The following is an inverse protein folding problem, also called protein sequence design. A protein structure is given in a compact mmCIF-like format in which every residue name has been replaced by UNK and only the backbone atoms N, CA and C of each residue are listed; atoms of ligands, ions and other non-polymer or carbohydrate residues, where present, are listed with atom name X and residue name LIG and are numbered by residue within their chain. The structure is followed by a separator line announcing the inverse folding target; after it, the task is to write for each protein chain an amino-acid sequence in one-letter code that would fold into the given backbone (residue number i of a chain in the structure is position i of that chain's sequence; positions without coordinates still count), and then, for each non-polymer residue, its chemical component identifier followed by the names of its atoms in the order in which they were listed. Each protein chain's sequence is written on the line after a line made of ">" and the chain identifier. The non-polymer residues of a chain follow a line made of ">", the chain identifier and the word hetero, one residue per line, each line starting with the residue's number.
data_IF_249406694341
#
_entry.id   IF_249406694341
#
_cell.length_a   1.000
_cell.length_b   1.000
_cell.length_c   1.000
_cell.angle_alpha   90.00
_cell.angle_beta   90.00
_cell.angle_gamma   90.00
#
_symmetry.space_group_name_H-M   'P 1'
#
loop_
_entity.id
_entity.type
_entity.pdbx_description
1 polymer ?
#
# COMPACT_ATOMS: atom_id res chain seq x y z
N UNK A 1 31.70 -59.19 41.77
CA UNK A 1 32.05 -58.22 41.66
C UNK A 1 31.97 -57.81 40.65
N UNK A 2 32.76 -57.44 39.69
CA UNK A 2 32.81 -56.71 38.62
C UNK A 2 31.66 -56.78 38.05
N UNK A 3 30.99 -57.42 37.38
CA UNK A 3 29.22 -57.61 36.91
C UNK A 3 28.25 -56.64 37.53
N UNK A 4 28.32 -56.74 38.93
CA UNK A 4 27.51 -56.09 39.68
C UNK A 4 27.85 -54.39 39.44
N UNK A 5 29.09 -54.64 39.52
CA UNK A 5 29.57 -52.96 39.60
C UNK A 5 29.45 -52.42 37.76
N UNK A 6 29.06 -53.00 36.77
CA UNK A 6 28.59 -52.44 35.83
C UNK A 6 27.39 -52.38 35.37
N UNK A 7 26.18 -53.45 36.16
CA UNK A 7 25.26 -53.12 36.05
C UNK A 7 24.95 -51.91 36.89
N UNK A 8 25.47 -51.32 37.87
CA UNK A 8 25.00 -50.35 38.77
C UNK A 8 25.38 -48.97 37.59
N UNK A 9 26.64 -48.91 37.34
CA UNK A 9 27.14 -48.33 36.31
C UNK A 9 25.94 -47.74 34.76
N UNK A 10 25.42 -48.57 34.27
CA UNK A 10 24.61 -48.64 33.55
C UNK A 10 23.03 -47.89 34.25
N UNK A 11 22.46 -48.05 35.74
CA UNK A 11 21.59 -47.87 36.02
C UNK A 11 21.99 -46.16 36.07
N UNK A 12 23.18 -45.95 36.77
CA UNK A 12 23.56 -44.65 36.50
C UNK A 12 23.27 -43.55 35.22
N UNK A 13 23.64 -44.09 34.46
CA UNK A 13 23.88 -43.60 33.19
C UNK A 13 22.64 -43.43 32.59
N UNK A 14 21.87 -44.78 32.77
CA UNK A 14 20.36 -44.55 32.18
C UNK A 14 19.81 -43.69 32.96
N UNK A 15 19.50 -43.00 34.41
CA UNK A 15 19.04 -42.41 35.42
C UNK A 15 19.29 -40.69 35.29
N UNK A 16 20.74 -40.83 34.26
CA UNK A 16 21.19 -39.15 34.43
C UNK A 16 20.69 -38.93 32.55
N UNK A 17 21.03 -39.77 31.93
CA UNK A 17 20.19 -39.79 30.61
C UNK A 17 18.32 -39.19 30.29
N UNK A 18 17.87 -40.16 31.21
CA UNK A 18 16.31 -39.72 31.39
C UNK A 18 16.08 -38.98 31.62
N UNK A 19 16.97 -37.77 33.39
CA UNK A 19 16.85 -36.66 33.95
C UNK A 19 17.50 -35.69 32.12
N UNK A 20 18.35 -36.09 31.76
CA UNK A 20 18.49 -34.75 30.82
C UNK A 20 17.89 -34.93 29.95
N UNK A 21 17.18 -35.62 28.97
CA UNK A 21 16.02 -35.80 28.26
C UNK A 21 14.72 -35.07 28.89
N UNK A 22 14.54 -35.69 30.33
CA UNK A 22 13.12 -34.41 30.24
C UNK A 22 13.57 -33.48 30.93
N UNK A 23 14.24 -32.91 31.14
CA UNK A 23 14.98 -31.71 31.37
C UNK A 23 14.74 -30.75 29.68
N UNK A 24 15.17 -31.55 28.63
CA UNK A 24 15.63 -30.34 27.35
C UNK A 24 14.54 -31.11 26.54
N UNK A 25 13.50 -31.93 26.90
CA UNK A 25 12.24 -32.35 25.87
C UNK A 25 10.98 -31.98 26.10
N UNK A 26 11.20 -30.79 27.28
CA UNK A 26 9.68 -30.19 27.08
C UNK A 26 9.38 -28.87 26.01
N UNK A 27 8.98 -29.61 25.12
CA UNK A 27 8.75 -29.25 23.93
C UNK A 27 6.98 -28.11 23.82
N UNK A 28 7.01 -27.14 25.39
CA UNK A 28 6.05 -26.21 25.38
C UNK A 28 6.83 -25.34 24.59
N UNK A 29 8.51 -25.17 24.14
CA UNK A 29 8.76 -24.12 23.12
C UNK A 29 8.22 -24.08 21.69
N UNK A 30 8.21 -25.00 21.16
CA UNK A 30 7.64 -24.86 20.06
C UNK A 30 5.77 -24.18 20.08
N UNK A 31 5.06 -24.89 20.98
CA UNK A 31 3.70 -24.30 21.05
C UNK A 31 3.95 -22.78 21.50
N UNK A 32 4.86 -22.45 22.31
CA UNK A 32 4.84 -20.84 22.66
C UNK A 32 5.42 -20.27 21.77
N UNK A 33 6.23 -20.67 20.47
CA UNK A 33 6.81 -19.99 19.61
C UNK A 33 5.59 -19.75 18.28
N UNK A 34 4.55 -20.68 18.09
CA UNK A 34 3.78 -20.64 17.61
C UNK A 34 2.51 -19.66 17.80
N UNK A 35 2.57 -19.80 18.87
CA UNK A 35 1.18 -19.07 19.76
C UNK A 35 1.46 -17.53 19.25
N UNK A 36 3.45 -17.17 19.59
CA UNK A 36 3.60 -15.83 19.64
C UNK A 36 3.83 -15.50 18.14
N UNK A 37 4.05 -16.17 17.31
CA UNK A 37 3.87 -16.34 15.77
C UNK A 37 2.46 -15.92 15.38
N UNK A 38 1.29 -16.57 15.67
CA UNK A 38 0.26 -16.44 15.62
C UNK A 38 -0.22 -15.23 16.51
N UNK A 39 0.00 -14.45 17.12
CA UNK A 39 -0.32 -13.64 17.69
C UNK A 39 0.77 -12.29 16.98
N UNK A 40 1.48 -12.26 16.60
CA UNK A 40 2.43 -11.21 15.70
C UNK A 40 1.86 -11.18 14.24
N UNK A 41 0.83 -12.04 13.95
CA UNK A 41 0.67 -12.22 12.76
C UNK A 41 -1.08 -11.67 12.74
N UNK A 42 -1.62 -11.96 14.04
CA UNK A 42 -2.78 -11.08 13.87
C UNK A 42 -2.81 -9.68 14.38
N UNK A 43 -1.50 -9.06 15.07
CA UNK A 43 -1.48 -7.47 15.02
C UNK A 43 -0.90 -7.18 13.92
N UNK A 44 -0.34 -7.90 12.73
CA UNK A 44 0.48 -7.33 11.67
C UNK A 44 -1.06 -7.36 10.70
N UNK A 45 -1.51 -8.02 10.48
CA UNK A 45 -3.27 -8.44 9.61
C UNK A 45 -4.02 -7.24 10.62
N UNK A 46 -3.90 -6.72 11.56
CA UNK A 46 -4.76 -5.79 12.29
C UNK A 46 -4.69 -4.82 12.02
N UNK A 47 -3.09 -3.88 11.72
CA UNK A 47 -2.14 -3.20 11.85
C UNK A 47 -2.86 -2.92 10.43
N UNK A 48 -2.32 -3.80 9.07
CA UNK A 48 -2.93 -3.68 8.06
C UNK A 48 -4.56 -3.50 7.13
N UNK A 49 -5.15 -3.98 7.99
CA UNK A 49 -6.72 -3.68 8.27
C UNK A 49 -6.71 -2.37 8.29
N UNK A 50 -6.20 -1.84 9.30
CA UNK A 50 -6.54 -0.56 9.65
C UNK A 50 -6.24 0.28 8.59
N UNK A 51 -4.71 0.08 8.13
CA UNK A 51 -4.46 1.00 7.40
C UNK A 51 -5.35 0.82 5.98
N UNK A 52 -5.70 -0.29 5.27
CA UNK A 52 -6.36 -0.32 4.63
C UNK A 52 -8.13 0.39 4.21
N UNK A 53 -8.48 -0.12 6.05
CA UNK A 53 -10.13 0.87 6.43
C UNK A 53 -9.75 2.04 5.64
N UNK A 54 -8.19 2.86 6.66
CA UNK A 54 -8.48 4.09 6.34
C UNK A 54 -8.56 4.94 4.80
N UNK A 55 -7.40 3.82 3.85
CA UNK A 55 -7.34 3.84 2.89
C UNK A 55 -8.87 3.90 1.98
N UNK A 56 -9.58 3.55 2.06
CA UNK A 56 -10.86 2.99 1.77
C UNK A 56 -11.76 4.35 2.03
N UNK A 57 -12.14 4.72 3.08
CA UNK A 57 -12.82 5.58 4.36
C UNK A 57 -12.69 7.21 3.43
N UNK A 58 -11.48 7.33 3.31
CA UNK A 58 -10.61 8.54 2.63
C UNK A 58 -11.23 8.45 0.79
N UNK A 59 -10.77 7.68 0.30
CA UNK A 59 -11.46 7.42 -1.08
C UNK A 59 -13.14 7.77 -1.14
N UNK A 60 -14.17 6.99 -0.37
CA UNK A 60 -14.92 7.32 0.13
C UNK A 60 -15.53 8.54 -0.36
N UNK A 61 -14.59 9.42 0.67
CA UNK A 61 -15.30 11.06 1.12
C UNK A 61 -14.87 11.58 0.22
N UNK A 62 -13.05 11.17 -1.01
CA UNK A 62 -12.95 11.63 -2.15
C UNK A 62 -14.29 11.58 -3.05
N UNK A 63 -14.68 10.54 -3.46
CA UNK A 63 -15.62 10.14 -4.29
C UNK A 63 -17.23 10.82 -3.88
N UNK A 64 -17.49 11.02 -2.66
CA UNK A 64 -18.48 12.12 -2.04
C UNK A 64 -18.27 13.38 -2.85
N UNK A 65 -17.34 14.06 -2.71
CA UNK A 65 -17.23 15.59 -2.58
C UNK A 65 -17.32 15.22 -4.37
N UNK A 66 -16.52 14.41 -4.97
CA UNK A 66 -16.85 14.92 -6.57
C UNK A 66 -18.26 14.95 -6.88
N UNK A 67 -18.74 13.85 -6.28
CA UNK A 67 -20.33 13.40 -6.77
C UNK A 67 -20.88 14.98 -6.24
N UNK A 68 -21.05 15.83 -5.22
CA UNK A 68 -21.37 16.43 -4.76
C UNK A 68 -20.80 17.85 -5.78
N UNK A 69 -19.56 18.27 -6.29
CA UNK A 69 -19.28 19.06 -6.77
C UNK A 69 -19.98 19.08 -8.45
N UNK A 70 -20.18 17.42 -8.94
CA UNK A 70 -20.87 17.22 -10.06
C UNK A 70 -22.54 17.63 -10.05
N UNK A 71 -23.25 17.14 -8.89
CA UNK A 71 -24.80 17.95 -9.03
C UNK A 71 -24.94 19.16 -8.81
N UNK A 72 -23.74 20.19 -8.17
CA UNK A 72 -23.87 21.57 -8.30
C UNK A 72 -23.64 22.02 -9.62
N UNK A 73 -22.78 21.26 -9.98
CA UNK A 73 -22.39 21.81 -11.64
C UNK A 73 -23.93 21.80 -12.28
N UNK A 74 -24.71 20.26 -12.37
CA UNK A 74 -25.81 20.62 -12.64
C UNK A 74 -26.72 21.13 -12.95
N UNK A 75 -26.96 21.53 -11.59
CA UNK A 75 -27.86 22.72 -10.90
C UNK A 75 -27.66 23.70 -11.82
N UNK A 76 -26.58 23.95 -11.08
CA UNK A 76 -26.12 25.83 -12.42
C UNK A 76 -26.69 25.27 -13.84
N UNK A 77 -26.11 24.86 -14.61
CA UNK A 77 -26.36 24.29 -16.10
C UNK A 77 -28.35 23.90 -15.80
N UNK A 78 -28.70 23.79 -15.21
CA UNK A 78 -30.09 23.74 -15.16
C UNK A 78 -30.99 24.86 -15.00
N UNK A 79 -30.15 25.55 -13.77
CA UNK A 79 -30.66 27.34 -13.70
C UNK A 79 -30.41 28.12 -15.19
N UNK A 80 -29.48 27.60 -16.23
CA UNK A 80 -28.64 28.63 -17.19
C UNK A 80 -29.62 28.11 -18.15
N UNK A 81 -30.17 26.63 -18.27
CA UNK A 81 -31.11 25.99 -19.67
C UNK A 81 -32.70 27.08 -19.26
N UNK A 82 -32.92 26.50 -17.91
CA UNK A 82 -34.48 27.48 -17.62
C UNK A 82 -34.27 29.51 -17.55
N UNK A 83 -33.23 29.83 -17.26
CA UNK A 83 -33.19 31.32 -17.13
C UNK A 83 -32.69 31.90 -18.74
N UNK A 84 -32.44 30.65 -20.16
CA UNK A 84 -32.38 31.23 -21.14
C UNK A 84 -33.85 31.62 -21.93
N UNK A 85 -34.68 30.64 -21.48
CA UNK A 85 -35.90 30.49 -21.72
C UNK A 85 -37.10 31.56 -21.31
N UNK A 86 -36.94 32.27 -20.58
CA UNK A 86 -37.20 33.57 -19.81
C UNK A 86 -37.13 35.18 -20.31
N UNK A 87 -36.07 34.96 -21.47
CA UNK A 87 -35.97 36.28 -21.86
C UNK A 87 -36.00 36.36 -23.38
N UNK A 88 -37.33 36.47 -23.39
CA UNK A 88 -37.65 37.16 -24.62
C UNK A 88 -37.63 38.44 -24.83
N UNK A 89 -36.55 38.73 -25.38
CA UNK A 89 -36.26 39.95 -25.99
C UNK A 89 -37.16 40.60 -26.90
N UNK A 90 -38.67 41.33 -27.29
CA UNK A 90 -39.13 41.58 -28.45
C UNK A 90 -38.19 42.29 -29.30
N UNK A 91 -37.58 42.47 -30.57
CA UNK A 91 -36.76 42.58 -31.18
C UNK A 91 -36.88 42.02 -32.61
N UNK A 92 -37.44 42.03 -33.39
CA UNK A 92 -37.31 41.86 -35.11
C UNK A 92 -35.77 41.55 -35.37
N UNK A 93 -34.86 40.91 -36.34
CA UNK A 93 -34.48 41.14 -37.82
C UNK A 93 -34.14 40.40 -38.16
N UNK A 94 -34.84 39.94 -39.49
CA UNK A 94 -34.47 39.18 -40.54
C UNK A 94 -32.85 39.84 -40.98
N UNK A 95 -31.75 38.87 -40.87
CA UNK A 95 -30.74 38.92 -41.54
C UNK A 95 -29.61 37.98 -41.93
N UNK A 96 -29.51 37.53 -42.71
CA UNK A 96 -29.06 35.91 -43.25
C UNK A 96 -27.31 36.02 -42.31
N UNK A 97 -27.34 34.59 -41.83
CA UNK A 97 -25.99 34.11 -41.84
C UNK A 97 -26.27 32.79 -41.77
N UNK A 98 -25.32 32.03 -43.20
CA UNK A 98 -24.94 31.22 -43.09
C UNK A 98 -23.19 31.12 -42.63
N UNK A 99 -22.90 29.92 -42.18
CA UNK A 99 -21.63 29.74 -41.60
C UNK A 99 -21.13 29.72 -40.66
N UNK A 100 -21.22 28.70 -39.55
CA UNK A 100 -20.07 27.85 -39.23
C UNK A 100 -20.48 26.92 -38.16
N UNK A 101 -20.50 25.74 -38.54
CA UNK A 101 -19.91 24.31 -37.82
C UNK A 101 -18.22 24.94 -37.31
N UNK A 102 -17.97 25.69 -36.34
CA UNK A 102 -16.91 25.90 -35.44
C UNK A 102 -17.35 25.41 -33.63
N UNK A 103 -17.29 24.02 -33.57
CA UNK A 103 -16.97 23.33 -32.47
C UNK A 103 -15.66 23.08 -32.10
N UNK A 104 -15.47 24.42 -31.72
CA UNK A 104 -14.62 24.83 -30.49
C UNK A 104 -15.16 24.84 -28.91
N UNK A 105 -15.33 24.07 -28.46
CA UNK A 105 -15.51 23.78 -27.12
C UNK A 105 -13.98 23.30 -26.78
N UNK A 106 -13.36 24.54 -26.63
CA UNK A 106 -12.24 24.71 -26.23
C UNK A 106 -12.34 24.42 -24.13
N UNK A 107 -12.26 23.16 -23.86
CA UNK A 107 -12.55 22.60 -22.87
C UNK A 107 -10.91 22.64 -22.59
N UNK A 108 -10.44 23.69 -21.58
CA UNK A 108 -9.38 23.89 -21.04
C UNK A 108 -9.89 23.14 -20.04
N UNK A 109 -9.97 22.21 -19.91
CA UNK A 109 -10.55 21.31 -18.41
C UNK A 109 -8.52 20.73 -18.11
N UNK A 110 -8.09 21.64 -17.76
CA UNK A 110 -7.26 21.84 -16.35
C UNK A 110 -7.52 20.86 -15.42
N UNK A 111 -7.63 19.42 -15.49
CA UNK A 111 -8.15 18.55 -14.36
C UNK A 111 -7.21 18.20 -13.73
N UNK A 112 -7.09 19.25 -12.67
CA UNK A 112 -6.12 19.39 -11.60
C UNK A 112 -7.10 18.08 -10.69
N UNK A 113 -6.73 16.87 -11.13
CA UNK A 113 -6.92 16.12 -9.99
C UNK A 113 -6.68 16.51 -8.46
N UNK A 114 -7.59 16.79 -7.19
CA UNK A 114 -7.26 17.65 -6.07
C UNK A 114 -6.03 16.62 -5.50
N UNK A 115 -5.28 17.60 -4.94
CA UNK A 115 -3.94 17.27 -4.34
C UNK A 115 -3.89 16.18 -3.77
N UNK A 116 -4.92 15.28 -2.78
CA UNK A 116 -4.51 14.22 -2.34
C UNK A 116 -4.25 13.32 -3.11
N UNK A 117 -4.59 12.77 -3.84
CA UNK A 117 -4.03 11.65 -4.82
C UNK A 117 -2.78 11.56 -5.33
N UNK A 118 -2.47 12.74 -5.32
CA UNK A 118 -0.98 13.15 -5.46
C UNK A 118 -0.10 13.33 -4.25
N UNK A 119 -0.37 13.31 -3.26
CA UNK A 119 0.26 13.05 -1.99
C UNK A 119 0.30 11.58 -1.58
N UNK A 120 -1.09 11.07 -1.72
CA UNK A 120 -0.38 9.51 -0.96
C UNK A 120 0.25 8.64 -1.95
N UNK A 121 0.24 8.78 -3.38
CA UNK A 121 0.94 8.06 -4.42
C UNK A 121 2.48 8.66 -4.58
N UNK A 122 2.74 10.00 -4.03
CA UNK A 122 3.56 10.44 -4.16
C UNK A 122 4.89 9.85 -3.22
N UNK A 123 4.25 9.82 -1.60
CA UNK A 123 4.80 9.54 -0.59
C UNK A 123 5.07 7.94 -0.46
N UNK A 124 4.78 6.96 -1.32
CA UNK A 124 4.45 5.89 -1.23
C UNK A 124 5.72 5.67 -2.62
N UNK A 125 5.58 6.19 -3.54
CA UNK A 125 6.89 6.21 -4.57
C UNK A 125 8.13 7.23 -3.81
N UNK A 126 8.16 8.28 -2.96
CA UNK A 126 9.15 8.49 -2.54
C UNK A 126 9.76 7.59 -1.35
N UNK A 127 9.26 6.98 -1.30
CA UNK A 127 9.39 5.57 0.49
C UNK A 127 10.28 4.85 -0.95
N UNK A 128 9.53 4.37 -1.94
CA UNK A 128 10.41 3.09 -3.17
C UNK A 128 11.56 4.04 -3.01
N UNK A 129 11.67 5.41 -4.09
CA UNK A 129 12.73 6.15 -4.19
C UNK A 129 13.82 6.33 -3.53
N UNK A 130 13.56 6.43 -1.91
CA UNK A 130 14.63 6.61 -1.23
C UNK A 130 15.31 5.50 -0.67
N UNK A 131 14.30 4.40 -0.53
CA UNK A 131 15.23 3.13 -0.10
C UNK A 131 15.88 2.77 -1.41
N UNK A 132 15.73 2.95 -2.57
CA UNK A 132 16.68 2.78 -3.87
C UNK A 132 17.87 2.92 -4.08
N UNK A 133 18.00 5.09 -3.53
CA UNK A 133 18.71 6.14 -3.38
C UNK A 133 19.99 5.98 -1.98
N UNK A 134 19.14 4.86 -1.55
CA UNK A 134 20.23 4.68 -0.09
C UNK A 134 20.52 3.01 -0.17
N UNK A 135 20.09 2.33 -0.94
CA UNK A 135 20.96 1.18 -1.60
C UNK A 135 22.22 1.61 -2.62
N UNK A 136 21.58 2.07 -3.15
CA UNK A 136 22.86 2.98 -4.22
C UNK A 136 23.98 3.50 -4.16
N UNK A 137 23.47 4.04 -2.27
CA UNK A 137 24.73 4.78 -1.69
C UNK A 137 25.40 4.11 -0.72
N UNK A 138 25.38 2.43 -1.01
CA UNK A 138 25.70 1.62 -0.06
C UNK A 138 25.59 0.71 1.09
N UNK A 139 24.13 1.90 1.57
CA UNK A 139 23.79 1.32 2.78
C UNK A 139 22.99 -0.18 2.91
N UNK A 140 23.51 -0.78 4.03
CA UNK A 140 22.74 -2.13 3.88
C UNK A 140 21.37 -2.10 4.45
N UNK A 141 21.11 -3.68 3.83
CA UNK A 141 19.55 -3.66 3.58
C UNK A 141 18.77 -3.55 4.99
N UNK A 142 19.45 -3.94 6.18
CA UNK A 142 18.81 -4.04 7.71
C UNK A 142 19.43 -2.72 7.97
N UNK A 143 19.99 -1.34 7.45
CA UNK A 143 19.79 -0.46 8.12
C UNK A 143 18.91 0.36 7.44
N UNK A 144 18.65 -0.15 6.27
CA UNK A 144 17.63 0.40 5.57
C UNK A 144 16.18 0.19 6.13
N UNK A 145 16.10 -1.39 6.24
CA UNK A 145 14.81 -1.73 6.86
C UNK A 145 14.64 -1.03 8.17
N UNK A 146 15.30 -0.60 9.27
CA UNK A 146 15.45 0.20 10.22
C UNK A 146 15.33 1.44 10.35
N UNK A 147 15.13 2.03 9.57
CA UNK A 147 15.52 3.61 9.53
C UNK A 147 13.59 3.64 8.86
N UNK A 148 13.55 2.99 7.66
CA UNK A 148 11.76 2.90 6.95
C UNK A 148 10.58 2.13 8.06
N UNK A 149 11.33 1.56 8.91
CA UNK A 149 10.48 0.26 10.03
C UNK A 149 9.74 -0.20 8.98
N UNK A 150 10.45 -1.08 7.79
CA UNK A 150 9.89 -1.94 7.19
C UNK A 150 10.85 -3.40 6.83
N UNK A 151 10.00 -4.42 7.02
CA UNK A 151 11.16 -5.86 6.95
C UNK A 151 11.94 -5.94 6.03
N UNK A 152 12.52 -6.77 6.39
CA UNK A 152 13.79 -7.07 5.75
C UNK A 152 13.72 -7.34 4.14
N UNK A 153 12.62 -8.34 3.58
CA UNK A 153 12.40 -9.09 2.79
C UNK A 153 11.10 -7.92 1.98
N UNK A 154 10.75 -7.26 2.52
CA UNK A 154 9.88 -6.04 1.98
C UNK A 154 11.15 -5.02 1.38
N UNK A 155 12.55 -4.71 1.68
CA UNK A 155 13.34 -3.99 0.86
C UNK A 155 14.03 -4.74 0.15
N UNK A 156 14.43 -5.93 0.54
CA UNK A 156 14.92 -6.45 -0.72
C UNK A 156 14.01 -6.79 -1.89
N UNK A 157 12.60 -7.02 -1.63
CA UNK A 157 11.39 -6.93 -2.98
C UNK A 157 11.59 -5.74 -3.48
N UNK A 158 11.01 -4.40 -3.14
CA UNK A 158 11.74 -3.59 -3.26
C UNK A 158 12.77 -3.13 -4.25
N UNK A 159 14.29 -3.52 -4.25
CA UNK A 159 15.63 -3.09 -5.04
C UNK A 159 15.64 -4.29 -5.68
N UNK A 160 14.76 -5.55 -5.89
CA UNK A 160 15.11 -6.83 -6.75
C UNK A 160 13.90 -6.03 -7.94
N UNK A 161 13.14 -5.73 -7.43
CA UNK A 161 11.85 -5.34 -8.54
C UNK A 161 12.58 -3.94 -8.93
N UNK A 162 13.22 -3.59 -8.48
CA UNK A 162 13.79 -2.49 -9.30
C UNK A 162 14.95 -2.57 -10.46
N UNK A 163 16.07 -3.53 -10.08
CA UNK A 163 16.74 -4.58 -10.77
C UNK A 163 16.43 -5.19 -11.76
N UNK A 164 15.58 -5.82 -11.46
CA UNK A 164 14.47 -6.58 -12.96
C UNK A 164 13.72 -5.63 -13.95
N UNK A 165 13.61 -4.42 -13.25
CA UNK A 165 13.01 -3.08 -14.46
C UNK A 165 14.08 -2.79 -15.17
N UNK A 166 15.11 -2.63 -14.84
CA UNK A 166 16.59 -1.87 -15.77
C UNK A 166 16.77 -2.97 -16.51
N UNK A 167 16.90 -4.34 -16.74
CA UNK A 167 17.24 -4.71 -17.16
C UNK A 167 16.27 -5.13 -18.66
N UNK A 168 14.71 -5.14 -18.78
CA UNK A 168 13.77 -4.56 -19.08
C UNK A 168 13.72 -3.34 -20.69
N UNK A 169 14.91 -2.54 -19.68
CA UNK A 169 14.93 -1.22 -20.69
C UNK A 169 15.92 -1.54 -21.55
N UNK A 170 17.17 -1.83 -21.10
CA UNK A 170 18.25 -2.27 -21.92
C UNK A 170 18.24 -2.69 -23.26
N UNK A 171 17.49 -3.93 -23.36
CA UNK A 171 17.12 -4.75 -24.14
C UNK A 171 16.17 -3.94 -25.45
N UNK A 172 15.76 -2.80 -25.17
CA UNK A 172 14.59 -2.07 -26.21
C UNK A 172 15.96 -0.78 -26.48
N UNK A 173 17.12 -1.44 -27.14
CA UNK A 173 17.95 -0.17 -27.32
C UNK A 173 18.52 -0.93 -28.16
#
# INVERSE_FOLDING_TARGET
>A
MFIVFYLILIIFIFIYFHVYINLKIKSNSILKKFKSEVDKTIIEINQATDRNINIIEIKIESLNRIIKEVDERIEILDQRLLGFNNSSIPGNSSSNFGSKSDGIYKSNLDYSIPTIEKNIIKESYNVRNQIILLHEQGMSFEAIAKKFKLDLGEVELIVSIHRGGIHEKMDRY
#
